data_IF_295712474509
#
_entry.id   IF_295712474509
#
_cell.length_a   1.000
_cell.length_b   1.000
_cell.length_c   1.000
_cell.angle_alpha   90.00
_cell.angle_beta   90.00
_cell.angle_gamma   90.00
#
_symmetry.space_group_name_H-M   'P 1'
#
loop_
_entity.id
_entity.type
_entity.pdbx_description
1 polymer ?
#
# COMPACT_ATOMS: atom_id res chain seq x y z
N UNK A 1 -13.68 4.96 -12.11
CA UNK A 1 -14.32 5.86 -13.22
C UNK A 1 -13.08 6.23 -13.70
N UNK A 2 -12.38 6.18 -14.77
CA UNK A 2 -11.46 6.69 -15.26
C UNK A 2 -11.31 8.25 -15.73
N UNK A 3 -10.16 8.99 -15.38
CA UNK A 3 -10.29 10.57 -15.51
C UNK A 3 -10.07 10.66 -17.00
N UNK A 4 -10.06 9.93 -18.28
CA UNK A 4 -9.75 9.51 -19.04
C UNK A 4 -11.04 10.21 -19.62
N UNK A 5 -12.31 9.83 -19.01
CA UNK A 5 -13.58 10.50 -19.74
C UNK A 5 -14.23 12.03 -19.46
N UNK A 6 -13.24 12.35 -18.69
CA UNK A 6 -12.92 14.14 -18.38
C UNK A 6 -12.37 14.77 -19.06
N UNK A 7 -11.43 13.93 -19.50
CA UNK A 7 -10.13 14.82 -20.66
C UNK A 7 -10.66 15.20 -21.41
N UNK A 8 -10.94 16.85 -21.40
CA UNK A 8 -11.48 17.45 -22.89
C UNK A 8 -12.48 18.10 -22.84
N UNK A 9 -13.24 17.63 -21.43
CA UNK A 9 -14.95 18.54 -22.10
C UNK A 9 -14.74 19.77 -20.79
N UNK A 10 -14.75 19.77 -19.47
CA UNK A 10 -14.50 20.92 -18.36
C UNK A 10 -12.99 20.67 -17.68
N UNK A 11 -12.50 21.84 -17.44
CA UNK A 11 -11.91 22.29 -16.45
C UNK A 11 -11.95 22.67 -15.31
N UNK A 12 -11.33 22.29 -14.51
CA UNK A 12 -11.80 21.93 -13.26
C UNK A 12 -10.56 23.37 -11.93
N UNK A 13 -11.89 23.29 -11.26
CA UNK A 13 -11.20 24.93 -10.05
C UNK A 13 -9.88 23.72 -9.24
N UNK A 14 -10.13 22.99 -9.02
CA UNK A 14 -9.65 22.15 -8.04
C UNK A 14 -9.78 20.28 -8.06
N UNK A 15 -8.94 19.73 -7.84
CA UNK A 15 -8.58 18.03 -7.77
C UNK A 15 -8.28 17.71 -6.43
N UNK A 16 -8.92 17.03 -5.76
CA UNK A 16 -9.01 16.54 -4.36
C UNK A 16 -8.83 14.72 -4.24
N UNK A 17 -7.25 14.49 -4.21
CA UNK A 17 -7.16 13.00 -3.98
C UNK A 17 -6.87 12.32 -2.76
N UNK A 18 -7.39 11.03 -2.32
CA UNK A 18 -7.59 11.18 -0.81
C UNK A 18 -7.02 9.12 -1.42
N UNK A 19 -5.51 9.36 -0.97
CA UNK A 19 -4.91 7.96 -1.14
C UNK A 19 -4.69 6.91 0.29
N UNK A 20 -4.70 5.59 -0.34
CA UNK A 20 -5.04 4.63 0.30
C UNK A 20 -6.18 3.80 0.49
N UNK A 21 -6.72 3.29 1.69
CA UNK A 21 -7.90 2.15 1.83
C UNK A 21 -8.71 2.93 2.64
N UNK A 22 -10.16 2.65 2.24
CA UNK A 22 -11.12 3.69 3.33
C UNK A 22 -11.47 2.44 4.35
N UNK A 23 -11.95 3.04 5.15
CA UNK A 23 -12.15 2.60 6.75
C UNK A 23 -13.20 1.29 6.51
N UNK A 24 -14.20 1.71 5.30
CA UNK A 24 -14.56 0.44 4.96
C UNK A 24 -13.72 -0.92 4.31
N UNK A 25 -13.06 -0.45 3.42
CA UNK A 25 -12.22 -1.86 3.24
C UNK A 25 -11.27 -2.24 4.21
N UNK A 26 -10.96 -1.47 5.45
CA UNK A 26 -10.01 -1.62 6.61
C UNK A 26 -10.60 -2.73 7.33
N UNK A 27 -12.32 -2.55 7.45
CA UNK A 27 -13.49 -3.26 8.34
C UNK A 27 -13.50 -4.46 7.83
N UNK A 28 -13.60 -4.68 6.40
CA UNK A 28 -14.10 -5.97 5.93
C UNK A 28 -13.15 -6.94 6.28
N UNK A 29 -13.40 -8.26 7.20
CA UNK A 29 -12.20 -9.13 7.58
C UNK A 29 -11.82 -10.01 6.44
N UNK A 30 -12.81 -9.88 5.30
CA UNK A 30 -12.64 -10.94 4.24
C UNK A 30 -11.70 -10.38 3.01
N UNK A 31 -11.49 -9.12 3.17
CA UNK A 31 -10.16 -8.63 2.74
C UNK A 31 -8.94 -8.80 2.75
N UNK A 32 -8.67 -9.03 4.12
CA UNK A 32 -7.51 -9.03 4.61
C UNK A 32 -6.52 -7.94 4.88
N UNK A 33 -7.21 -6.74 4.85
CA UNK A 33 -6.09 -5.48 5.27
C UNK A 33 -6.47 -5.40 6.28
N UNK A 34 -6.65 -6.12 7.52
CA UNK A 34 -6.51 -5.67 8.42
C UNK A 34 -6.06 -6.99 9.32
N UNK A 35 -5.13 -6.99 10.25
CA UNK A 35 -4.97 -7.84 11.70
C UNK A 35 -5.51 -8.06 12.89
N UNK A 36 -6.36 -7.04 12.75
CA UNK A 36 -7.75 -6.78 14.54
C UNK A 36 -8.34 -8.56 13.94
N UNK A 37 -8.45 -8.77 13.01
CA UNK A 37 -9.45 -9.79 12.93
C UNK A 37 -8.86 -11.24 12.16
N UNK A 38 -8.73 -12.27 12.37
CA UNK A 38 -8.01 -13.58 11.61
C UNK A 38 -9.07 -13.78 10.63
N UNK A 39 -8.19 -13.54 9.54
CA UNK A 39 -8.76 -13.72 8.23
C UNK A 39 -7.83 -14.03 6.93
N UNK A 40 -8.55 -14.92 6.01
CA UNK A 40 -7.28 -14.72 4.98
C UNK A 40 -7.03 -13.48 4.32
N UNK A 41 -5.16 -13.80 3.76
CA UNK A 41 -4.85 -11.93 3.24
C UNK A 41 -5.24 -12.16 2.13
N UNK A 42 -5.96 -11.06 1.77
CA UNK A 42 -6.25 -10.89 -0.03
C UNK A 42 -5.82 -9.48 -0.33
N UNK A 43 -5.77 -8.48 0.33
CA UNK A 43 -5.26 -7.28 0.33
C UNK A 43 -5.86 -6.53 -1.06
N UNK A 44 -6.06 -7.31 -1.89
CA UNK A 44 -6.67 -6.93 -3.42
C UNK A 44 -8.09 -5.70 -3.35
N UNK A 45 -7.60 -4.54 -3.75
CA UNK A 45 -8.41 -4.09 -4.13
C UNK A 45 -9.84 -4.59 -4.81
N UNK A 46 -9.06 -4.86 -6.00
CA UNK A 46 -10.02 -5.72 -7.15
C UNK A 46 -10.15 -7.27 -7.34
N UNK A 47 -10.27 -7.14 -5.90
CA UNK A 47 -10.65 -9.05 -5.57
C UNK A 47 -10.76 -10.04 -7.76
N UNK A 48 -11.16 -9.45 -8.61
CA UNK A 48 -11.05 -10.55 -10.05
C UNK A 48 -9.64 -10.42 -10.33
N UNK A 49 -8.66 -9.47 -10.45
CA UNK A 49 -7.18 -9.54 -10.96
C UNK A 49 -6.18 -9.09 -9.70
N UNK A 50 -5.06 -9.79 -10.47
CA UNK A 50 -3.92 -10.03 -9.46
C UNK A 50 -3.88 -11.22 -8.53
N UNK A 51 -3.08 -11.20 -8.18
CA UNK A 51 -2.66 -12.17 -7.37
C UNK A 51 -2.76 -11.48 -5.64
N UNK A 52 -3.61 -12.23 -4.87
CA UNK A 52 -3.54 -12.20 -3.12
C UNK A 52 -2.09 -11.88 -2.54
N UNK A 53 -2.43 -11.31 -1.31
CA UNK A 53 -1.32 -10.74 -0.43
C UNK A 53 -0.63 -12.18 -0.15
N UNK A 54 -1.02 -13.17 0.18
CA UNK A 54 -1.05 -14.64 0.51
C UNK A 54 -0.28 -15.14 -0.57
N UNK A 55 -0.47 -15.22 -1.87
CA UNK A 55 -0.22 -15.57 -2.94
C UNK A 55 1.50 -14.88 -3.34
N UNK A 56 1.09 -13.62 -2.91
CA UNK A 56 2.45 -12.91 -2.96
C UNK A 56 3.74 -13.36 -1.71
N UNK A 57 3.23 -13.35 -0.72
CA UNK A 57 4.41 -13.49 0.17
C UNK A 57 4.87 -15.22 0.26
N UNK A 58 3.89 -15.97 -0.44
CA UNK A 58 5.03 -17.35 -0.78
C UNK A 58 5.48 -17.29 -2.15
N UNK A 59 4.99 -16.71 -2.93
CA UNK A 59 6.03 -16.77 -4.42
C UNK A 59 6.34 -15.65 -5.07
N UNK A 60 6.50 -14.83 -4.19
CA UNK A 60 7.24 -13.44 -4.66
C UNK A 60 9.06 -13.66 -5.05
N UNK A 61 9.56 -12.77 -5.35
CA UNK A 61 10.72 -13.04 -5.66
C UNK A 61 11.34 -11.92 -4.47
N UNK A 62 12.38 -12.75 -4.19
CA UNK A 62 13.46 -11.34 -2.75
C UNK A 62 13.41 -10.16 -3.15
N UNK A 63 14.19 -10.27 -4.32
CA UNK A 63 13.66 -8.54 -4.41
C UNK A 63 12.89 -8.14 -4.90
N UNK A 64 11.16 -8.36 -4.75
CA UNK A 64 10.06 -8.16 -5.02
C UNK A 64 9.65 -7.59 -3.58
N UNK A 65 9.88 -8.50 -2.96
CA UNK A 65 9.47 -8.56 -1.37
C UNK A 65 10.48 -7.64 -0.33
N UNK A 66 12.09 -7.77 -0.79
CA UNK A 66 12.69 -6.45 -0.21
C UNK A 66 12.19 -4.74 -0.68
N UNK A 67 11.40 -4.84 -2.06
CA UNK A 67 10.82 -3.90 -2.81
C UNK A 67 9.37 -3.01 -1.47
N UNK A 68 8.93 -4.20 -1.49
CA UNK A 68 7.42 -4.09 -0.79
C UNK A 68 7.57 -3.70 0.58
N UNK A 69 8.88 -4.27 1.26
CA UNK A 69 8.38 -4.30 2.85
C UNK A 69 9.89 -3.18 3.10
N UNK A 70 10.70 -2.94 2.41
CA UNK A 70 11.66 -1.93 2.44
C UNK A 70 11.33 -0.64 2.29
N UNK A 71 11.25 -0.42 0.90
CA UNK A 71 10.85 0.86 0.09
C UNK A 71 9.39 1.08 0.23
N UNK A 72 8.57 0.52 0.30
CA UNK A 72 6.52 0.57 0.15
C UNK A 72 6.75 1.03 1.72
N UNK A 73 7.18 -0.47 2.39
CA UNK A 73 6.85 -0.61 3.58
C UNK A 73 7.49 0.39 4.98
N UNK A 74 8.49 0.73 4.53
CA UNK A 74 9.63 1.88 5.21
C UNK A 74 9.79 0.88 6.57
N UNK A 75 10.10 -0.56 6.28
CA UNK A 75 10.53 -1.03 7.58
C UNK A 75 11.97 -1.27 8.27
N UNK A 76 12.37 -0.90 8.87
CA UNK A 76 13.92 -0.48 9.35
C UNK A 76 14.41 -2.16 9.16
N UNK A 77 13.98 -2.73 9.85
CA UNK A 77 14.57 -4.49 10.17
C UNK A 77 13.94 -4.70 8.60
N UNK A 78 13.52 -4.56 7.17
CA UNK A 78 13.48 -5.58 6.67
C UNK A 78 14.15 -6.94 5.85
N UNK A 79 15.45 -6.95 6.02
CA UNK A 79 16.04 -8.27 6.05
C UNK A 79 15.42 -9.53 6.80
N UNK A 80 15.12 -9.16 7.90
CA UNK A 80 14.60 -9.72 9.38
C UNK A 80 13.50 -10.17 8.61
N UNK A 81 12.41 -9.68 8.74
CA UNK A 81 11.15 -9.48 8.01
C UNK A 81 11.22 -10.61 6.64
N UNK A 82 12.07 -10.42 5.56
CA UNK A 82 11.90 -11.38 4.55
C UNK A 82 12.72 -12.70 4.75
N UNK A 83 13.84 -12.24 5.68
CA UNK A 83 13.99 -14.11 6.14
C UNK A 83 13.06 -14.44 6.40
N UNK A 84 12.00 -14.13 7.67
CA UNK A 84 11.21 -14.79 8.57
C UNK A 84 10.09 -15.07 7.10
N UNK A 85 9.75 -14.41 6.00
CA UNK A 85 8.63 -14.75 5.51
C UNK A 85 9.00 -15.94 4.18
N UNK A 86 10.49 -15.65 4.41
CA UNK A 86 11.45 -16.99 3.23
C UNK A 86 11.41 -18.27 3.92
N UNK A 87 11.36 -18.43 4.97
CA UNK A 87 11.30 -19.35 6.09
C UNK A 87 10.01 -19.64 6.19
N UNK A 88 9.39 -19.08 6.43
CA UNK A 88 7.44 -20.01 6.59
C UNK A 88 6.80 -20.32 5.17
N UNK A 89 6.86 -19.91 4.22
CA UNK A 89 6.70 -20.37 3.20
C UNK A 89 6.13 -22.11 3.31
N UNK A 90 5.40 -22.18 2.84
CA UNK A 90 4.59 -23.61 2.31
C UNK A 90 4.22 -24.12 4.38
N UNK A 91 4.25 -22.90 5.09
CA UNK A 91 4.18 -23.76 6.33
C UNK A 91 2.35 -23.05 6.60
N UNK A 92 1.95 -22.70 5.60
CA UNK A 92 0.42 -21.76 6.13
C UNK A 92 0.47 -20.77 7.19
N UNK A 93 1.49 -20.01 7.36
CA UNK A 93 1.62 -18.84 8.26
C UNK A 93 1.37 -17.83 7.65
N UNK A 94 1.47 -17.55 6.49
CA UNK A 94 1.54 -16.62 5.52
C UNK A 94 0.48 -16.27 4.62
N UNK A 95 -0.67 -17.31 5.23
CA UNK A 95 -2.21 -17.44 4.92
C UNK A 95 -2.90 -16.63 5.76
N UNK A 96 -2.86 -16.66 6.73
CA UNK A 96 -3.89 -15.62 7.83
C UNK A 96 -3.04 -14.51 8.25
N UNK A 97 -4.14 -13.23 8.50
CA UNK A 97 -4.02 -12.19 9.30
C UNK A 97 -2.58 -12.14 10.77
N UNK A 98 -3.72 -12.88 11.51
CA UNK A 98 -3.01 -13.47 12.62
C UNK A 98 -1.57 -13.89 13.10
N UNK A 99 -1.45 -14.89 12.13
CA UNK A 99 -0.29 -15.40 12.02
C UNK A 99 1.37 -14.87 11.31
N UNK A 100 0.39 -14.09 10.04
CA UNK A 100 1.52 -13.35 9.44
C UNK A 100 1.95 -12.07 10.22
N UNK A 101 1.19 -11.83 11.31
CA UNK A 101 0.92 -10.42 11.58
C UNK A 101 2.35 -11.05 13.06
N UNK A 102 2.03 -12.18 13.57
CA UNK A 102 3.03 -12.68 14.65
C UNK A 102 4.13 -12.97 14.37
N UNK A 103 4.16 -13.37 12.91
CA UNK A 103 5.49 -13.95 12.09
C UNK A 103 6.72 -12.19 12.07
N UNK A 104 6.16 -10.96 11.96
CA UNK A 104 6.56 -10.41 11.15
C UNK A 104 6.84 -9.44 12.74
N UNK A 105 6.31 -9.45 13.71
CA UNK A 105 6.19 -9.07 15.03
C UNK A 105 7.69 -9.64 15.97
N UNK A 106 7.90 -11.31 15.61
CA UNK A 106 8.70 -11.76 16.22
C UNK A 106 9.90 -11.15 15.20
N UNK A 107 9.67 -11.18 14.11
CA UNK A 107 11.49 -11.25 13.28
C UNK A 107 11.90 -9.57 13.57
N UNK A 108 10.69 -8.72 13.94
CA UNK A 108 11.30 -7.25 13.74
C UNK A 108 11.43 -7.65 15.99
N UNK A 109 11.44 -8.17 16.17
CA UNK A 109 11.86 -8.29 18.06
C UNK A 109 10.79 -7.76 18.72
N UNK A 110 9.87 -8.27 18.30
CA UNK A 110 8.63 -8.06 19.23
C UNK A 110 7.83 -6.76 19.65
N UNK A 111 6.84 -7.06 20.48
CA UNK A 111 6.14 -5.13 20.78
C UNK A 111 6.92 -4.47 21.88
N UNK A 112 6.92 -3.13 21.92
CA UNK A 112 7.43 -2.30 22.81
C UNK A 112 6.55 -1.65 23.51
N UNK A 113 6.50 -1.59 24.89
CA UNK A 113 5.69 -1.10 26.05
C UNK A 113 5.06 0.19 25.60
N UNK A 114 6.17 0.76 24.98
CA UNK A 114 5.33 2.48 24.41
C UNK A 114 5.18 2.59 22.72
N UNK A 115 5.34 1.43 22.30
CA UNK A 115 5.03 1.77 20.39
C UNK A 115 3.34 1.63 20.32
N UNK A 116 3.09 2.95 19.64
CA UNK A 116 1.32 3.45 19.51
C UNK A 116 1.38 2.65 18.45
N UNK A 117 2.15 1.82 17.58
CA UNK A 117 1.67 1.63 15.93
C UNK A 117 2.58 -0.06 16.22
N UNK A 118 1.43 -0.72 15.44
CA UNK A 118 1.50 -2.34 15.74
C UNK A 118 3.13 -2.55 14.83
N UNK A 119 3.86 -3.51 15.20
CA UNK A 119 5.14 -4.14 14.36
C UNK A 119 4.87 -4.56 12.53
N UNK A 120 3.76 -4.95 12.69
CA UNK A 120 3.25 -5.37 11.25
C UNK A 120 2.89 -3.68 10.43
N UNK A 121 2.25 -3.13 10.68
CA UNK A 121 1.86 -2.37 10.00
C UNK A 121 2.33 -1.78 9.12
N UNK A 122 3.48 -1.91 9.07
CA UNK A 122 4.48 -1.40 8.12
C UNK A 122 4.89 -2.25 6.81
N UNK A 123 5.01 -3.51 6.79
CA UNK A 123 5.27 -4.56 6.35
C UNK A 123 3.87 -4.95 5.53
N UNK A 124 2.42 -4.83 6.60
CA UNK A 124 1.07 -5.13 5.61
C UNK A 124 0.87 -3.75 4.81
N UNK A 125 0.96 -2.56 5.28
CA UNK A 125 1.18 -1.78 4.20
C UNK A 125 1.77 -1.66 2.76
N UNK A 126 3.44 -1.84 3.27
CA UNK A 126 4.46 -2.05 1.63
C UNK A 126 3.70 -3.16 1.03
N UNK A 127 3.24 -4.53 1.32
CA UNK A 127 2.56 -5.73 0.48
C UNK A 127 1.00 -5.21 -0.07
N UNK A 128 0.40 -4.11 0.26
CA UNK A 128 -0.68 -3.73 -0.26
C UNK A 128 -0.46 -2.71 -1.48
N UNK A 129 0.61 -1.91 -0.91
CA UNK A 129 0.98 -0.89 -1.98
C UNK A 129 1.85 -1.85 -3.05
N UNK A 130 2.15 -3.06 -3.56
CA UNK A 130 3.18 -3.75 -3.87
C UNK A 130 2.12 -4.52 -5.09
N UNK A 131 0.86 -4.83 -4.54
CA UNK A 131 0.01 -6.26 -4.62
C UNK A 131 -1.06 -5.51 -5.12
N UNK A 132 -1.05 -3.99 -5.25
CA UNK A 132 -2.13 -2.96 -6.10
C UNK A 132 -1.26 -2.25 -6.95
N UNK A 133 -0.32 -2.15 -7.17
CA UNK A 133 0.18 -0.91 -7.89
C UNK A 133 -0.16 0.17 -7.64
N UNK A 134 -0.34 0.36 -5.95
CA UNK A 134 -0.75 1.52 -6.05
C UNK A 134 0.25 3.14 -6.48
N UNK A 135 1.44 2.49 -6.10
CA UNK A 135 2.25 4.07 -6.64
C UNK A 135 2.51 4.02 -8.41
N UNK A 136 2.53 3.32 -9.07
CA UNK A 136 2.61 2.92 -10.70
C UNK A 136 1.18 3.89 -11.21
N UNK A 137 0.06 3.21 -10.44
CA UNK A 137 -1.25 3.97 -10.43
C UNK A 137 -1.13 5.47 -10.12
N UNK A 138 -0.64 5.91 -8.82
CA UNK A 138 -0.53 7.18 -9.08
C UNK A 138 0.48 7.85 -9.64
N UNK A 139 1.02 7.79 -10.27
CA UNK A 139 2.16 8.23 -10.91
C UNK A 139 1.72 8.40 -12.55
N UNK A 140 1.24 7.16 -12.97
CA UNK A 140 0.16 7.42 -13.76
C UNK A 140 -1.55 8.69 -14.03
N UNK A 141 -1.47 8.93 -12.30
CA UNK A 141 -2.99 9.39 -12.70
C UNK A 141 -2.53 11.28 -12.18
N UNK A 142 -1.75 11.20 -11.48
CA UNK A 142 -1.32 12.65 -10.82
C UNK A 142 -0.99 13.13 -12.37
N UNK A 143 -0.37 13.35 -13.50
CA UNK A 143 -0.22 13.94 -14.70
C UNK A 143 -1.45 14.22 -15.51
N UNK A 144 -2.00 13.18 -15.33
CA UNK A 144 -3.67 13.52 -16.26
C UNK A 144 -4.59 14.27 -15.04
N UNK A 145 -4.34 14.38 -13.43
CA UNK A 145 -5.50 15.12 -12.69
C UNK A 145 -4.84 16.43 -12.61
N UNK A 146 -3.65 16.55 -13.04
CA UNK A 146 -3.00 17.92 -13.20
C UNK A 146 -3.48 18.48 -14.57
N UNK A 147 -3.83 17.99 -15.69
CA UNK A 147 -3.83 18.58 -16.87
C UNK A 147 -5.71 18.90 -17.06
N UNK A 148 -6.76 18.45 -15.83
CA UNK A 148 -7.73 18.58 -15.47
C UNK A 148 -8.25 19.76 -15.32
N UNK A 149 -6.99 20.58 -14.45
CA UNK A 149 -7.18 22.13 -13.69
C UNK A 149 -7.42 22.64 -15.12
N UNK A 150 -7.77 24.21 -14.42
CA UNK A 150 -7.95 25.51 -15.12
C UNK A 150 -6.14 25.80 -14.56
N UNK A 151 -6.19 26.89 -15.46
CA UNK A 151 -5.18 28.29 -14.92
C UNK A 151 -5.33 28.34 -13.80
N UNK A 152 -4.69 28.30 -12.72
CA UNK A 152 -4.80 28.36 -10.95
C UNK A 152 -5.21 27.48 -10.34
N UNK A 153 -5.90 26.86 -10.90
CA UNK A 153 -6.39 25.45 -10.37
C UNK A 153 -5.92 24.53 -9.38
N UNK A 154 -6.52 24.55 -8.12
CA UNK A 154 -5.35 23.54 -7.41
C UNK A 154 -5.29 21.85 -7.14
N UNK A 155 -4.57 21.36 -7.40
CA UNK A 155 -4.48 20.33 -6.76
C UNK A 155 -3.88 19.80 -5.47
N UNK A 156 -4.98 19.31 -4.65
CA UNK A 156 -4.90 18.63 -2.92
C UNK A 156 -4.55 16.97 -3.29
N UNK A 157 -3.24 16.76 -2.79
CA UNK A 157 -3.15 14.98 -2.37
C UNK A 157 -3.16 15.08 -1.01
N UNK A 158 -4.32 13.81 -0.38
CA UNK A 158 -3.83 13.41 1.45
C UNK A 158 -3.27 11.95 1.00
N UNK A 159 -1.85 11.93 1.49
CA UNK A 159 -1.07 10.71 1.62
C UNK A 159 -0.65 10.67 2.84
N UNK A 160 -0.50 9.14 3.81
CA UNK A 160 -0.25 8.68 4.88
C UNK A 160 1.19 8.01 4.69
N UNK A 161 1.23 7.10 3.98
CA UNK A 161 2.93 6.78 3.97
C UNK A 161 3.62 7.32 2.97
N UNK A 162 4.94 8.01 3.77
CA UNK A 162 6.06 8.58 2.91
C UNK A 162 6.58 8.40 1.62
N UNK A 163 6.38 7.27 1.23
CA UNK A 163 6.58 6.34 0.03
C UNK A 163 6.01 7.23 -1.22
N UNK A 164 4.59 8.00 -0.91
CA UNK A 164 4.32 8.68 -1.16
C UNK A 164 4.56 9.89 -2.07
N UNK A 165 5.10 10.56 -1.05
CA UNK A 165 6.14 11.40 -0.87
C UNK A 165 7.20 11.49 -2.07
N UNK A 166 7.91 10.75 -2.40
CA UNK A 166 9.09 10.42 -3.01
C UNK A 166 8.60 10.65 -4.40
N UNK A 167 6.97 10.52 -5.37
CA UNK A 167 6.71 10.97 -6.40
C UNK A 167 7.00 12.53 -6.13
N UNK A 168 8.31 12.86 -6.48
CA UNK A 168 8.08 14.44 -6.64
C UNK A 168 7.25 14.95 -7.80
N UNK A 169 5.70 15.11 -7.11
CA UNK A 169 5.36 16.09 -8.10
C UNK A 169 6.22 17.58 -8.37
N UNK A 170 6.17 17.97 -9.56
CA UNK A 170 6.88 19.18 -9.87
C UNK A 170 6.46 20.41 -8.74
N UNK A 171 7.33 21.01 -7.98
CA UNK A 171 6.97 22.44 -7.18
C UNK A 171 5.68 23.20 -7.57
N UNK A 172 4.97 23.04 -6.95
CA UNK A 172 4.08 23.96 -7.29
C UNK A 172 4.63 24.85 -8.08
N UNK A 173 4.35 25.17 -9.56
CA UNK A 173 4.61 25.94 -10.88
C UNK A 173 2.87 26.10 -10.75
N UNK A 174 2.77 27.68 -10.13
CA UNK A 174 1.83 28.84 -10.21
C UNK A 174 2.05 29.08 -11.82
N UNK A 175 1.26 28.28 -12.84
CA UNK A 175 0.76 29.78 -14.04
C UNK A 175 0.61 30.84 -14.10
#
# INVERSE_FOLDING_TARGET
QSLDQYAGAEEFDGVLMDLGISSFQLMEPRKGFSFRLDAPIDMRMNPREGQSAADFLETASSESLVRAIREYGEERRWSRVVSAILEARGTGQLQRTLSAAELVTKAVGGMKAKQRIHPATKTFQGVRIAINGELEALAITLPKAFRTLKPGGVLAVISFPVSYTHLTLPTIVSV
#
